data_IF_661083241333
#
_entry.id   IF_661083241333
#
_cell.length_a   1.000
_cell.length_b   1.000
_cell.length_c   1.000
_cell.angle_alpha   90.00
_cell.angle_beta   90.00
_cell.angle_gamma   90.00
#
_symmetry.space_group_name_H-M   'P 1'
#
loop_
_entity.id
_entity.type
_entity.pdbx_description
1 polymer ?
#
# COMPACT_ATOMS: atom_id res chain seq x y z
N UNK A 1 -1.55 3.07 4.62
CA UNK A 1 -1.86 1.60 3.63
C UNK A 1 -0.53 1.52 2.52
N UNK A 2 0.50 0.99 2.95
CA UNK A 2 1.05 0.48 1.98
C UNK A 2 1.51 -0.72 1.10
N UNK A 3 1.09 -0.73 0.17
CA UNK A 3 0.95 -1.49 -1.11
C UNK A 3 2.61 -1.74 -1.98
N UNK A 4 3.10 -2.91 -1.67
CA UNK A 4 4.36 -3.44 -2.67
C UNK A 4 3.62 -4.25 -3.62
N UNK A 5 4.74 -4.09 -5.00
CA UNK A 5 4.65 -5.60 -5.98
C UNK A 5 5.96 -6.12 -6.45
N UNK A 6 5.71 -6.89 -5.94
CA UNK A 6 6.96 -7.87 -6.30
C UNK A 6 6.64 -9.47 -7.24
N UNK A 7 7.29 -9.64 -8.20
CA UNK A 7 6.88 -11.11 -8.78
C UNK A 7 5.52 -11.32 -9.03
N UNK A 8 5.08 -10.43 -9.46
CA UNK A 8 3.46 -10.85 -9.89
C UNK A 8 2.33 -10.47 -8.94
N UNK A 9 2.95 -10.48 -7.77
CA UNK A 9 1.95 -10.63 -6.90
C UNK A 9 1.76 -9.41 -5.85
N UNK A 10 0.78 -8.46 -5.73
CA UNK A 10 0.49 -7.62 -4.86
C UNK A 10 0.59 -7.47 -3.27
N UNK A 11 1.23 -7.11 -2.29
CA UNK A 11 1.63 -7.35 -1.02
C UNK A 11 1.21 -5.81 -0.39
N UNK A 12 0.81 -6.10 0.47
CA UNK A 12 0.68 -4.93 1.92
C UNK A 12 1.48 -5.46 3.04
N UNK A 13 1.68 -3.84 3.65
CA UNK A 13 2.90 -3.82 4.33
C UNK A 13 1.80 -3.78 6.10
N UNK A 14 2.04 -4.98 6.90
CA UNK A 14 1.51 -5.07 8.19
C UNK A 14 2.35 -5.06 9.54
N UNK A 15 2.08 -4.68 10.69
CA UNK A 15 2.78 -4.74 11.46
C UNK A 15 1.85 -5.30 12.71
N UNK A 16 2.47 -6.30 13.12
CA UNK A 16 2.11 -6.85 14.58
C UNK A 16 2.74 -6.17 15.98
N UNK A 17 1.00 -5.74 16.49
CA UNK A 17 0.59 -4.81 17.32
C UNK A 17 1.55 -5.35 18.93
N UNK A 18 2.22 -4.74 19.52
CA UNK A 18 2.97 -5.29 20.68
C UNK A 18 2.06 -4.68 21.94
N UNK A 19 1.42 -4.01 21.60
CA UNK A 19 0.30 -3.33 22.62
C UNK A 19 -1.24 -3.65 22.67
N UNK A 20 -1.82 -3.75 23.49
CA UNK A 20 -3.32 -3.71 24.15
C UNK A 20 -4.00 -1.90 23.51
N UNK A 21 -5.35 -2.21 22.87
CA UNK A 21 -6.18 -3.71 22.37
C UNK A 21 -5.39 -4.28 21.08
N UNK A 22 -5.59 -5.38 20.98
CA UNK A 22 -5.32 -6.47 19.81
C UNK A 22 -3.62 -6.72 19.99
N UNK A 23 -3.27 -6.75 20.99
CA UNK A 23 -1.79 -6.78 21.44
C UNK A 23 -1.23 -8.34 20.56
N UNK A 24 -0.63 -8.94 19.48
CA UNK A 24 -0.64 -9.68 18.54
C UNK A 24 -1.30 -10.54 17.64
N UNK A 25 -1.91 -8.92 17.08
CA UNK A 25 -2.67 -8.91 15.87
C UNK A 25 -2.29 -8.20 15.30
N UNK A 26 -2.22 -8.37 13.68
CA UNK A 26 -1.80 -7.50 12.35
C UNK A 26 -2.89 -6.57 12.46
N UNK A 27 -2.08 -5.20 12.10
CA UNK A 27 -2.38 -4.01 11.56
C UNK A 27 -2.08 -3.27 10.62
N UNK A 28 -2.45 -2.30 9.80
CA UNK A 28 -1.85 -0.84 9.29
C UNK A 28 -0.98 -0.06 10.30
N UNK A 29 0.13 0.41 10.01
CA UNK A 29 1.57 1.40 10.85
C UNK A 29 -0.09 2.39 10.79
N UNK A 30 -0.18 2.76 12.25
CA UNK A 30 -0.69 4.12 12.48
C UNK A 30 -0.57 4.00 13.90
N UNK A 31 -0.65 5.48 14.47
CA UNK A 31 -0.54 6.13 15.63
C UNK A 31 -1.70 7.34 15.79
N UNK A 32 -0.91 8.23 17.31
CA UNK A 32 -1.62 9.45 16.82
C UNK A 32 -1.63 10.39 17.10
N UNK A 33 -1.45 11.54 16.32
CA UNK A 33 -0.99 12.66 16.07
C UNK A 33 -0.51 13.30 16.98
N UNK A 34 0.93 14.18 17.15
CA UNK A 34 0.95 14.65 18.45
C UNK A 34 0.63 16.10 18.69
N UNK A 35 0.67 16.66 19.73
CA UNK A 35 0.29 18.20 19.35
C UNK A 35 0.98 19.03 18.74
N UNK A 36 2.40 19.19 18.55
CA UNK A 36 3.52 19.38 17.53
C UNK A 36 3.75 19.33 16.48
N UNK A 37 3.30 18.65 15.93
CA UNK A 37 2.82 17.93 14.51
C UNK A 37 2.25 18.30 13.37
N UNK A 38 2.29 18.21 12.43
CA UNK A 38 0.95 18.19 11.16
C UNK A 38 0.74 17.02 11.10
N UNK A 39 -0.25 16.79 10.67
CA UNK A 39 -0.75 15.35 9.88
C UNK A 39 -0.02 14.82 8.91
N UNK A 40 1.17 15.43 8.13
CA UNK A 40 1.61 14.95 6.74
C UNK A 40 3.28 14.78 7.78
N UNK A 41 3.43 15.26 8.93
CA UNK A 41 4.60 15.36 9.75
C UNK A 41 4.34 13.79 10.67
N UNK A 42 3.19 13.53 11.23
CA UNK A 42 2.90 12.19 11.75
C UNK A 42 2.51 10.96 11.08
N UNK A 43 2.28 11.06 9.60
CA UNK A 43 2.52 10.07 8.90
C UNK A 43 3.84 9.73 8.67
N UNK A 44 4.77 10.20 8.25
CA UNK A 44 6.22 10.00 7.53
C UNK A 44 6.93 9.72 9.39
N UNK A 45 6.52 10.24 10.53
CA UNK A 45 6.95 9.81 11.44
C UNK A 45 6.60 8.48 11.50
N UNK A 46 4.90 7.79 12.31
CA UNK A 46 4.43 6.79 12.10
C UNK A 46 5.44 5.95 11.10
N UNK A 47 5.41 6.38 9.89
CA UNK A 47 5.83 5.39 8.84
C UNK A 47 7.32 4.70 9.45
N UNK A 48 8.33 5.43 9.76
CA UNK A 48 9.54 5.34 10.21
C UNK A 48 9.53 4.20 11.43
N UNK A 49 8.66 5.03 12.77
CA UNK A 49 8.70 4.28 13.47
C UNK A 49 8.67 2.96 13.61
N UNK A 50 6.89 2.61 12.76
CA UNK A 50 6.83 1.35 12.57
C UNK A 50 6.95 0.58 11.61
N UNK A 51 7.66 0.73 10.67
CA UNK A 51 8.48 0.15 9.51
C UNK A 51 9.93 0.53 9.24
N UNK A 52 11.03 1.41 10.17
CA UNK A 52 12.16 1.75 9.70
C UNK A 52 12.03 2.41 8.15
N UNK A 53 10.92 2.55 7.05
CA UNK A 53 10.67 3.04 5.64
C UNK A 53 11.10 4.88 5.52
N UNK A 54 11.96 5.31 5.38
CA UNK A 54 11.35 6.95 4.94
C UNK A 54 11.42 7.02 3.38
N UNK A 55 10.83 8.43 3.17
CA UNK A 55 11.28 9.06 1.31
C UNK A 55 10.32 8.74 0.78
N UNK A 56 8.73 7.84 1.16
CA UNK A 56 7.80 7.01 0.62
C UNK A 56 6.69 8.02 0.25
N UNK A 57 6.20 8.76 -1.16
CA UNK A 57 5.28 9.07 -1.25
C UNK A 57 3.77 8.94 -0.84
N UNK A 58 3.40 9.77 0.10
CA UNK A 58 1.60 9.34 0.42
C UNK A 58 1.10 10.54 -0.17
N UNK A 59 -0.30 9.79 -0.05
CA UNK A 59 -1.38 10.67 -0.49
C UNK A 59 -2.38 10.19 0.25
N UNK A 60 -3.31 10.83 0.94
CA UNK A 60 -4.49 10.86 1.72
C UNK A 60 -5.64 9.66 1.15
N UNK A 61 -5.87 9.10 1.70
CA UNK A 61 -6.91 7.72 1.32
C UNK A 61 -8.26 8.79 1.69
N UNK A 62 -8.48 8.79 2.72
CA UNK A 62 -9.90 9.31 3.05
C UNK A 62 -10.09 9.25 5.22
N UNK A 63 -10.88 9.99 5.52
CA UNK A 63 -10.89 10.22 6.91
C UNK A 63 -11.93 9.13 7.56
N UNK A 64 -11.62 7.99 8.39
CA UNK A 64 -12.42 7.10 9.17
C UNK A 64 -13.46 7.55 10.29
N UNK A 65 -14.23 7.88 10.35
CA UNK A 65 -15.29 8.83 11.68
C UNK A 65 -16.18 7.77 12.83
N UNK A 66 -16.51 6.16 12.31
CA UNK A 66 -17.21 5.39 12.88
C UNK A 66 -17.47 5.56 14.22
N UNK A 67 -18.15 5.46 14.81
CA UNK A 67 -18.67 5.86 15.91
C UNK A 67 -17.91 4.92 16.74
N UNK A 68 -18.27 3.50 16.40
CA UNK A 68 -17.71 2.05 16.72
C UNK A 68 -16.51 1.70 16.56
N UNK A 69 -15.54 1.97 15.92
CA UNK A 69 -14.55 1.81 15.02
C UNK A 69 -13.54 1.47 16.09
N UNK A 70 -13.24 2.33 17.22
CA UNK A 70 -12.02 1.72 17.98
C UNK A 70 -13.31 1.78 19.44
N UNK A 71 -12.25 0.52 20.16
CA UNK A 71 -13.07 -0.12 21.87
C UNK A 71 -12.44 0.92 22.91
N UNK A 72 -11.50 1.57 22.64
CA UNK A 72 -11.80 2.79 23.84
C UNK A 72 -11.68 3.99 23.65
N UNK A 73 -12.79 4.49 22.52
CA UNK A 73 -13.21 5.72 22.59
C UNK A 73 -13.46 6.01 20.89
N UNK A 74 -14.23 7.45 20.85
CA UNK A 74 -14.19 8.22 19.86
C UNK A 74 -12.58 8.56 19.15
N UNK A 75 -12.28 8.03 18.02
CA UNK A 75 -10.76 8.14 17.33
C UNK A 75 -11.60 8.36 16.04
N UNK A 76 -10.71 9.37 15.21
CA UNK A 76 -10.80 10.05 13.98
C UNK A 76 -9.67 9.42 13.36
N UNK A 77 -9.69 8.53 12.22
CA UNK A 77 -8.50 8.08 11.33
C UNK A 77 -8.61 9.06 9.97
N UNK A 78 -7.48 9.69 10.01
CA UNK A 78 -7.36 9.88 8.77
C UNK A 78 -6.04 9.19 7.80
N UNK A 79 -6.62 8.27 7.20
CA UNK A 79 -5.68 7.23 6.60
C UNK A 79 -4.67 7.80 4.98
N UNK A 80 -3.49 7.29 5.16
CA UNK A 80 -2.95 7.32 3.93
C UNK A 80 -2.70 6.34 3.07
N UNK A 81 -2.36 6.40 2.07
CA UNK A 81 -1.85 5.35 1.01
C UNK A 81 -0.82 5.44 0.01
N UNK A 82 0.42 4.43 0.42
CA UNK A 82 1.45 4.27 -0.75
C UNK A 82 1.83 3.44 -1.66
N UNK A 83 2.35 2.94 -3.18
CA UNK A 83 2.46 2.31 -3.68
C UNK A 83 4.13 2.49 -3.80
N UNK A 84 4.74 1.19 -3.73
CA UNK A 84 6.11 0.59 -3.50
C UNK A 84 6.67 -0.45 -4.22
N UNK A 85 7.64 -0.28 -4.95
CA UNK A 85 8.40 -1.49 -5.69
C UNK A 85 9.26 -1.95 -4.40
N UNK A 86 9.35 -3.25 -4.18
CA UNK A 86 9.99 -4.19 -3.19
C UNK A 86 11.20 -4.15 -3.78
N UNK A 87 11.47 -4.13 -5.18
CA UNK A 87 13.18 -4.68 -5.50
C UNK A 87 13.82 -3.30 -5.17
N UNK A 88 13.46 -2.12 -4.98
CA UNK A 88 13.65 -0.49 -4.68
C UNK A 88 14.79 -0.78 -2.72
N UNK A 89 13.78 -1.39 -1.97
CA UNK A 89 13.98 -1.78 -0.36
C UNK A 89 15.39 -2.25 -0.32
N UNK A 90 16.64 -1.29 0.17
CA UNK A 90 17.34 -1.98 0.39
C UNK A 90 17.67 -2.68 1.54
N UNK A 91 16.55 -2.92 2.57
CA UNK A 91 16.49 -3.97 3.30
C UNK A 91 14.80 -4.37 3.54
N UNK A 92 14.86 -5.12 4.56
CA UNK A 92 12.95 -5.56 4.71
C UNK A 92 12.84 -4.56 5.76
N UNK A 93 11.54 -4.36 5.82
CA UNK A 93 11.14 -3.52 6.79
C UNK A 93 10.93 -3.60 8.54
N UNK A 94 11.51 -2.91 9.12
CA UNK A 94 11.76 -3.18 10.97
C UNK A 94 11.23 -2.21 11.51
N UNK A 95 10.47 -2.48 12.64
CA UNK A 95 9.95 -1.26 13.20
C UNK A 95 11.27 -0.42 14.00
N UNK A 96 11.02 0.48 14.40
CA UNK A 96 12.56 1.37 15.46
C UNK A 96 11.88 1.38 16.60
N UNK A 97 10.63 1.38 16.95
CA UNK A 97 9.94 1.37 18.30
C UNK A 97 9.15 0.14 18.71
N UNK A 98 9.32 -0.06 20.12
CA UNK A 98 8.64 -1.26 20.73
C UNK A 98 7.17 -1.37 20.31
N UNK A 99 5.81 -0.49 19.80
CA UNK A 99 4.67 -0.36 19.59
C UNK A 99 4.58 -1.58 18.54
N UNK A 100 5.36 -1.92 17.54
CA UNK A 100 5.32 -3.15 16.45
C UNK A 100 6.84 -4.14 17.53
N UNK A 101 6.05 -5.51 17.00
CA UNK A 101 6.84 -6.68 16.90
C UNK A 101 7.51 -6.81 15.89
N UNK A 102 7.06 -6.48 14.72
CA UNK A 102 7.54 -6.74 13.57
C UNK A 102 6.99 -5.92 12.64
N UNK A 103 7.31 -5.87 11.01
CA UNK A 103 6.55 -5.27 9.80
C UNK A 103 6.99 -6.34 8.93
N UNK A 104 6.17 -6.54 8.12
CA UNK A 104 5.84 -7.82 7.24
C UNK A 104 4.80 -7.63 6.11
N UNK A 105 5.52 -8.23 4.64
CA UNK A 105 4.72 -8.13 3.45
C UNK A 105 3.99 -9.26 3.56
N UNK A 106 2.31 -9.22 3.59
CA UNK A 106 1.44 -10.03 3.54
C UNK A 106 0.75 -9.84 2.23
N UNK A 107 0.49 -10.92 1.28
CA UNK A 107 0.16 -11.39 0.01
C UNK A 107 -1.55 -10.44 -0.23
N UNK A 108 -2.12 -10.03 -0.71
CA UNK A 108 -3.34 -8.87 -0.26
C UNK A 108 -4.36 -9.50 -0.87
N UNK A 109 -4.28 -11.16 -0.96
CA UNK A 109 -5.02 -11.71 -1.35
C UNK A 109 -5.23 -13.47 0.09
N UNK A 110 -4.68 -13.10 0.83
CA UNK A 110 -3.99 -13.58 1.78
C UNK A 110 -3.64 -12.84 3.10
N UNK A 111 -4.62 -11.97 3.63
CA UNK A 111 -4.11 -11.33 4.94
C UNK A 111 -4.67 -11.82 6.00
N UNK A 112 -4.20 -12.07 6.89
CA UNK A 112 -4.49 -12.19 8.16
C UNK A 112 -5.57 -11.53 9.29
N UNK A 113 -5.98 -12.25 10.27
CA UNK A 113 -6.79 -11.28 11.13
C UNK A 113 -6.62 -9.99 11.09
N UNK A 114 -7.11 -9.07 11.02
CA UNK A 114 -6.83 -7.76 11.38
C UNK A 114 -7.59 -6.83 12.87
N UNK A 115 -6.50 -6.02 13.42
CA UNK A 115 -6.69 -5.00 14.10
C UNK A 115 -8.11 -4.05 13.91
N UNK A 116 -8.85 -3.94 14.56
CA UNK A 116 -9.65 -2.76 14.65
C UNK A 116 -10.75 -2.69 13.03
N UNK A 117 -11.15 -1.42 12.31
CA UNK A 117 -11.71 -1.84 11.41
C UNK A 117 -10.28 -1.62 9.87
N UNK A 118 -9.37 -2.11 10.63
CA UNK A 118 -8.30 -2.08 9.25
C UNK A 118 -8.36 -2.45 8.05
N UNK A 119 -9.43 -4.17 8.29
CA UNK A 119 -10.29 -4.77 6.88
C UNK A 119 -10.81 -3.42 6.23
N UNK A 120 -11.71 -2.78 6.76
CA UNK A 120 -12.53 -1.53 6.18
C UNK A 120 -11.31 -0.67 5.15
N UNK A 121 -10.53 -0.19 5.94
CA UNK A 121 -9.27 0.71 5.37
C UNK A 121 -8.71 0.39 3.94
N UNK A 122 -8.20 -0.68 4.39
CA UNK A 122 -7.44 -1.52 3.37
C UNK A 122 -8.40 -1.77 1.60
N UNK A 123 -9.78 -2.45 1.89
CA UNK A 123 -10.83 -2.59 1.25
C UNK A 123 -11.04 -1.04 0.60
N UNK A 124 -11.42 -0.19 0.87
CA UNK A 124 -11.55 1.50 0.43
C UNK A 124 -9.93 1.66 -0.56
N UNK A 125 -9.12 1.42 0.41
CA UNK A 125 -7.82 1.92 -0.12
C UNK A 125 -7.49 1.13 -1.24
N UNK A 126 -7.72 -0.33 -1.62
CA UNK A 126 -7.54 -1.08 -3.00
C UNK A 126 -8.64 -0.42 -4.33
N UNK A 127 -9.84 -0.53 -3.72
CA UNK A 127 -10.77 0.14 -4.42
C UNK A 127 -10.86 1.84 -4.86
N UNK A 128 -9.89 2.51 -4.36
CA UNK A 128 -9.43 3.77 -4.61
C UNK A 128 -7.79 3.27 -6.53
N UNK A 129 -7.05 2.82 -5.14
CA UNK A 129 -6.07 2.60 -6.37
C UNK A 129 -6.83 1.95 -7.55
N UNK A 130 -7.66 0.94 -7.94
CA UNK A 130 -7.90 0.24 -8.73
C UNK A 130 -9.03 1.07 -9.40
N UNK A 131 -9.72 2.39 -9.41
CA UNK A 131 -10.35 3.45 -10.18
C UNK A 131 -9.20 4.22 -10.27
N UNK A 132 -8.05 4.26 -9.39
CA UNK A 132 -7.22 6.03 -9.87
C UNK A 132 -6.31 5.21 -11.39
N UNK A 133 -5.81 3.89 -11.35
CA UNK A 133 -5.14 3.26 -12.18
C UNK A 133 -5.61 3.14 -13.66
N UNK A 134 -7.24 3.83 -13.96
CA UNK A 134 -7.89 3.74 -14.69
C UNK A 134 -8.05 4.87 -15.90
N UNK A 135 -6.95 5.90 -14.86
CA UNK A 135 -7.09 7.33 -15.99
C UNK A 135 -5.60 7.95 -15.06
N UNK A 136 -4.88 6.90 -14.42
CA UNK A 136 -3.65 7.93 -14.36
C UNK A 136 -2.82 7.09 -14.02
N UNK A 137 -1.05 7.05 -14.34
CA UNK A 137 -0.45 6.68 -14.59
C UNK A 137 0.26 6.15 -13.20
N UNK A 138 -0.09 5.70 -12.22
CA UNK A 138 -0.34 5.90 -10.81
C UNK A 138 0.64 4.32 -10.48
N UNK A 139 0.20 3.79 -10.92
CA UNK A 139 0.69 1.93 -11.58
C UNK A 139 2.18 2.11 -11.62
N UNK A 140 3.06 2.81 -12.19
CA UNK A 140 4.35 2.93 -12.56
C UNK A 140 4.78 2.95 -11.67
N UNK A 141 5.04 3.22 -10.56
CA UNK A 141 5.30 3.19 -9.49
C UNK A 141 6.14 2.33 -9.21
N UNK A 142 5.09 1.28 -9.49
CA UNK A 142 5.43 -0.16 -8.55
C UNK A 142 6.23 -0.93 -10.02
N UNK A 143 6.40 -0.53 -10.82
CA UNK A 143 7.41 -1.17 -11.76
C UNK A 143 8.46 0.21 -11.88
N UNK A 144 9.76 -1.41 -12.30
CA UNK A 144 11.13 -0.57 -12.94
C UNK A 144 11.12 0.69 -14.08
N UNK A 145 12.08 1.93 -13.75
CA UNK A 145 11.72 2.55 -15.41
C UNK A 145 11.87 1.83 -16.32
N UNK A 146 12.18 0.59 -17.00
CA UNK A 146 12.19 0.00 -18.22
C UNK A 146 11.38 -1.22 -17.62
N UNK A 147 10.08 -1.88 -18.05
CA UNK A 147 9.41 -2.64 -18.01
C UNK A 147 8.89 -3.10 -19.46
N UNK A 148 8.66 -4.69 -19.00
CA UNK A 148 7.67 -5.59 -20.27
C UNK A 148 6.63 -5.21 -20.62
N UNK A 149 5.32 -4.87 -21.21
CA UNK A 149 3.87 -4.82 -20.90
C UNK A 149 3.56 -6.32 -20.69
N UNK A 150 3.80 -6.96 -20.27
CA UNK A 150 3.95 -8.60 -19.39
C UNK A 150 3.76 -8.27 -17.70
N UNK A 151 5.06 -7.74 -17.31
CA UNK A 151 5.35 -6.99 -16.22
C UNK A 151 3.96 -6.02 -15.89
N UNK A 152 3.62 -5.36 -17.06
CA UNK A 152 2.75 -3.89 -16.59
C UNK A 152 1.56 -4.96 -16.50
N UNK A 153 1.15 -5.94 -17.48
CA UNK A 153 -0.14 -6.66 -17.14
C UNK A 153 -0.74 -7.63 -16.03
N UNK A 154 0.45 -7.89 -15.51
CA UNK A 154 0.58 -8.78 -14.11
C UNK A 154 0.41 -7.78 -13.21
N UNK A 155 0.89 -6.98 -13.10
CA UNK A 155 0.83 -5.59 -12.15
C UNK A 155 -0.76 -5.54 -12.27
N UNK A 156 -1.40 -4.69 -13.45
CA UNK A 156 -2.49 -4.64 -13.68
C UNK A 156 -3.52 -6.08 -12.88
N UNK A 157 -3.21 -7.42 -13.31
CA UNK A 157 -4.24 -7.98 -13.00
C UNK A 157 -4.13 -8.61 -11.48
N UNK A 158 -3.21 -8.40 -10.38
CA UNK A 158 -2.73 -8.49 -9.59
C UNK A 158 -3.66 -6.75 -8.92
N UNK A 159 -3.61 -5.98 -8.92
CA UNK A 159 -4.38 -4.89 -8.72
C UNK A 159 -5.84 -4.80 -8.63
N UNK A 160 -6.07 -5.61 -9.86
CA UNK A 160 -8.03 -5.88 -10.04
C UNK A 160 -8.71 -7.16 -9.94
N UNK A 161 -7.41 -7.97 -9.14
CA UNK A 161 -8.05 -9.14 -8.88
C UNK A 161 -8.18 -10.22 -9.71
N UNK A 162 -8.12 -10.16 -11.56
CA UNK A 162 -8.47 -10.80 -12.10
C UNK A 162 -7.71 -10.69 -13.42
N UNK A 163 -7.74 -12.07 -13.65
CA UNK A 163 -6.85 -12.10 -15.47
C UNK A 163 -7.69 -11.31 -16.64
N UNK A 164 -6.49 -10.67 -17.30
CA UNK A 164 -6.90 -9.92 -18.35
C UNK A 164 -6.64 -10.85 -19.86
N UNK A 165 -7.50 -10.13 -20.86
CA UNK A 165 -7.17 -10.67 -22.26
C UNK A 165 -5.49 -9.86 -22.76
N UNK A 166 -4.91 -10.19 -22.94
CA UNK A 166 -3.65 -9.90 -23.49
C UNK A 166 -3.48 -9.07 -24.37
N UNK A 167 -4.11 -9.53 -25.62
CA UNK A 167 -4.15 -8.81 -26.83
C UNK A 167 -5.27 -7.79 -26.45
N UNK A 168 -6.11 -7.75 -26.13
CA UNK A 168 -7.05 -6.24 -25.31
C UNK A 168 -6.24 -5.02 -24.61
N UNK A 169 -5.56 -5.73 -23.78
CA UNK A 169 -4.92 -5.34 -22.67
C UNK A 169 -3.48 -4.57 -23.24
N UNK A 170 -2.50 -4.75 -24.34
CA UNK A 170 -1.92 -4.77 -25.23
C UNK A 170 -2.05 -3.43 -26.02
N UNK A 171 -3.17 -3.72 -26.19
CA UNK A 171 -3.51 -2.62 -27.60
C UNK A 171 -4.12 -1.47 -26.94
N UNK A 172 -4.89 -1.51 -25.74
CA UNK A 172 -5.27 -0.44 -24.48
C UNK A 172 -4.00 0.36 -24.06
N UNK A 173 -2.96 -0.09 -24.08
CA UNK A 173 -2.21 0.28 -23.20
C UNK A 173 -1.31 1.23 -24.09
N UNK A 174 -1.10 0.74 -25.37
CA UNK A 174 -0.17 1.34 -26.63
C UNK A 174 -1.30 2.26 -27.32
N UNK A 175 -2.35 2.30 -27.04
CA UNK A 175 -3.57 3.71 -27.43
C UNK A 175 -3.36 4.46 -26.49
N UNK A 176 -2.84 4.49 -25.28
CA UNK A 176 -2.81 6.16 -24.34
C UNK A 176 -1.81 6.76 -24.76
N UNK A 177 -0.62 5.98 -25.15
CA UNK A 177 0.72 6.96 -25.98
C UNK A 177 1.68 7.30 -24.82
N UNK A 178 1.92 6.79 -23.59
CA UNK A 178 2.19 7.02 -22.29
C UNK A 178 3.43 6.44 -22.09
N UNK A 179 3.68 5.39 -23.00
CA UNK A 179 5.00 4.40 -23.20
C UNK A 179 5.78 4.45 -24.47
N UNK A 180 6.65 4.23 -23.84
CA UNK A 180 7.84 4.48 -25.41
C UNK A 180 8.45 3.12 -25.56
N UNK A 181 8.16 2.84 -26.28
CA UNK A 181 8.93 1.69 -26.93
C UNK A 181 10.74 1.50 -26.87
N UNK A 182 11.46 0.34 -26.49
CA UNK A 182 12.94 0.61 -25.94
C UNK A 182 13.66 -0.36 -27.21
N UNK A 183 14.19 -0.25 -27.97
CA UNK A 183 14.85 -1.32 -29.02
C UNK A 183 15.50 -2.50 -28.64
N UNK A 184 16.14 -2.11 -27.08
CA UNK A 184 16.43 -3.29 -26.76
C UNK A 184 16.08 -4.73 -26.11
N UNK A 185 14.89 -4.89 -26.52
CA UNK A 185 14.15 -5.87 -26.06
C UNK A 185 13.33 -6.33 -27.33
N UNK A 186 13.45 -6.48 -28.14
CA UNK A 186 12.95 -7.43 -29.91
C UNK A 186 12.95 -8.92 -29.67
#
# INVERSE_FOLDING_TARGET
>A
VIFGFHEGELKLLLIERNEYPFKGWWALPGFFVEHNETIDDAVKRILYEHTGLRGIYMEQLYTFGDLKRHPQGRIITVAYYALLRLDDLKSQPEPVTDYARQAVWHPLNNLPELAFDHRHIIDKSISKVRRKISYSPIAFELLPEKFTLTQLQQLYEAIWGRKLDKRNFRKKMLNYNILKELPEFQ
#
